data_IF_376913130146
#
_entry.id   IF_376913130146
#
_cell.length_a   1.000
_cell.length_b   1.000
_cell.length_c   1.000
_cell.angle_alpha   90.00
_cell.angle_beta   90.00
_cell.angle_gamma   90.00
#
_symmetry.space_group_name_H-M   'P 1'
#
loop_
_entity.id
_entity.type
_entity.pdbx_description
1 polymer ?
#
# COMPACT_ATOMS: atom_id res chain seq x y z
N UNK A 1 37.27 -27.38 -24.14
CA UNK A 1 35.94 -26.54 -23.62
C UNK A 1 36.68 -25.58 -22.32
N UNK A 2 36.46 -24.71 -22.04
CA UNK A 2 38.20 -23.44 -21.10
C UNK A 2 36.30 -23.65 -19.87
N UNK A 3 36.82 -24.29 -18.91
CA UNK A 3 36.22 -24.37 -17.58
C UNK A 3 36.14 -23.26 -16.93
N UNK A 4 36.34 -22.05 -17.46
CA UNK A 4 36.52 -20.27 -17.02
C UNK A 4 35.29 -19.97 -16.96
N UNK A 5 34.66 -20.43 -18.81
CA UNK A 5 33.48 -19.75 -19.23
C UNK A 5 32.28 -20.25 -18.58
N UNK A 6 32.73 -21.53 -18.08
CA UNK A 6 31.02 -21.56 -17.23
C UNK A 6 30.89 -21.05 -15.87
N UNK A 7 32.52 -20.80 -15.11
CA UNK A 7 32.17 -20.06 -13.66
C UNK A 7 31.63 -18.89 -14.28
N UNK A 8 32.10 -18.31 -15.29
CA UNK A 8 31.47 -16.68 -15.43
C UNK A 8 29.70 -16.40 -15.79
N UNK A 9 29.62 -17.43 -16.59
CA UNK A 9 28.37 -17.32 -16.84
C UNK A 9 27.15 -17.77 -15.81
N UNK A 10 27.84 -18.55 -14.81
CA UNK A 10 26.68 -19.36 -13.45
C UNK A 10 26.36 -17.45 -12.71
N UNK A 11 27.55 -17.12 -12.33
CA UNK A 11 27.90 -15.67 -11.58
C UNK A 11 27.31 -14.72 -12.45
N UNK A 12 26.90 -14.70 -13.65
CA UNK A 12 26.31 -13.74 -14.56
C UNK A 12 24.66 -13.75 -14.19
N UNK A 13 24.36 -15.46 -14.43
CA UNK A 13 23.10 -15.95 -13.90
C UNK A 13 22.70 -15.54 -12.54
N UNK A 14 23.69 -15.55 -11.53
CA UNK A 14 22.99 -15.31 -10.17
C UNK A 14 23.21 -13.45 -9.85
N UNK A 15 23.90 -12.73 -10.60
CA UNK A 15 23.89 -11.76 -10.54
C UNK A 15 22.25 -11.01 -11.05
N UNK A 16 21.73 -11.60 -12.04
CA UNK A 16 20.99 -11.06 -12.92
C UNK A 16 19.26 -11.48 -12.05
N UNK A 17 19.57 -12.55 -11.57
CA UNK A 17 18.66 -13.01 -10.68
C UNK A 17 18.09 -12.37 -9.59
N UNK A 18 18.96 -12.02 -9.05
CA UNK A 18 19.82 -11.32 -7.72
C UNK A 18 19.56 -9.44 -8.12
N UNK A 19 19.33 -9.10 -9.19
CA UNK A 19 18.73 -7.65 -9.40
C UNK A 19 17.12 -7.29 -9.59
N UNK A 20 16.78 -8.39 -10.52
CA UNK A 20 16.19 -8.80 -10.86
C UNK A 20 14.85 -8.62 -9.60
N UNK A 21 15.11 -9.46 -8.47
CA UNK A 21 13.84 -9.91 -7.48
C UNK A 21 14.38 -8.10 -6.66
N UNK A 22 15.90 -7.97 -6.73
CA UNK A 22 15.62 -6.62 -5.85
C UNK A 22 14.89 -5.46 -6.74
N UNK A 23 14.38 -5.31 -7.96
CA UNK A 23 13.58 -4.33 -8.85
C UNK A 23 12.55 -4.91 -8.43
N UNK A 24 12.38 -5.78 -8.61
CA UNK A 24 10.42 -6.69 -7.89
C UNK A 24 10.52 -5.47 -6.53
N UNK A 25 11.49 -6.51 -5.20
CA UNK A 25 10.95 -5.61 -4.52
C UNK A 25 10.85 -4.25 -4.28
N UNK A 26 11.37 -2.90 -4.97
CA UNK A 26 11.15 -1.61 -5.01
C UNK A 26 9.80 -0.88 -5.61
N UNK A 27 9.15 -1.91 -5.93
CA UNK A 27 7.85 -1.62 -6.91
C UNK A 27 6.94 -1.74 -5.79
N UNK A 28 6.72 -2.22 -4.73
CA UNK A 28 5.76 -2.55 -3.72
C UNK A 28 6.16 -2.04 -2.57
N UNK A 29 6.90 -0.44 -2.02
CA UNK A 29 6.66 -0.19 -0.92
C UNK A 29 5.82 1.59 -0.90
N UNK A 30 4.83 0.74 -0.69
CA UNK A 30 3.41 1.19 -0.60
C UNK A 30 3.52 1.97 0.64
N UNK A 31 4.23 3.13 0.99
CA UNK A 31 3.70 3.86 1.87
C UNK A 31 2.70 4.85 1.98
N UNK A 32 1.89 4.21 1.83
CA UNK A 32 0.16 4.55 1.72
C UNK A 32 0.08 5.39 3.18
N UNK A 33 0.06 6.69 3.38
CA UNK A 33 0.34 7.48 4.38
C UNK A 33 -1.07 7.46 5.36
N UNK A 34 -0.69 7.90 6.60
CA UNK A 34 -2.23 7.99 7.14
C UNK A 34 -3.15 9.06 7.07
N UNK A 35 -3.13 9.33 5.60
CA UNK A 35 -4.58 10.59 5.07
C UNK A 35 -4.88 10.34 3.90
N UNK A 36 -4.85 8.39 3.46
CA UNK A 36 -5.96 7.61 2.68
C UNK A 36 -7.08 7.23 3.07
N UNK A 37 -7.58 8.37 3.34
CA UNK A 37 -8.91 7.88 3.54
C UNK A 37 -9.95 7.60 2.44
N UNK A 38 -9.62 6.81 2.26
CA UNK A 38 -11.20 6.07 1.14
C UNK A 38 -12.14 6.40 1.21
N UNK A 39 -13.13 6.77 0.32
CA UNK A 39 -14.33 7.16 0.64
C UNK A 39 -15.17 5.93 -0.61
N UNK A 40 -16.11 5.46 -0.33
CA UNK A 40 -17.19 6.08 0.69
C UNK A 40 -16.99 5.53 2.04
N UNK A 41 -17.05 5.84 3.35
CA UNK A 41 -16.88 5.00 4.79
C UNK A 41 -18.07 4.17 5.19
N UNK A 42 -17.93 2.93 5.27
CA UNK A 42 -19.80 2.21 5.40
C UNK A 42 -19.99 2.23 6.84
N UNK A 43 -18.72 2.44 8.24
CA UNK A 43 -18.67 2.81 9.31
C UNK A 43 -19.39 4.17 9.87
N UNK A 44 -19.28 4.72 8.69
CA UNK A 44 -20.20 6.28 8.51
C UNK A 44 -21.14 6.53 8.43
N UNK A 45 -21.78 5.47 7.70
CA UNK A 45 -23.16 5.29 6.58
C UNK A 45 -23.20 5.30 5.45
N UNK A 46 -21.57 5.09 4.96
CA UNK A 46 -21.41 5.62 4.00
C UNK A 46 -21.31 6.34 2.98
N UNK A 47 -20.49 7.12 3.90
CA UNK A 47 -20.73 8.99 3.40
C UNK A 47 -19.37 9.41 2.17
N UNK A 48 -19.68 9.52 1.23
CA UNK A 48 -19.05 9.29 0.13
C UNK A 48 -17.73 10.79 0.00
N UNK A 49 -17.52 11.04 0.83
CA UNK A 49 -16.71 12.38 1.00
C UNK A 49 -16.96 13.51 2.36
N UNK A 50 -16.20 14.07 2.62
CA UNK A 50 -15.69 14.87 3.90
C UNK A 50 -16.94 15.50 4.55
N UNK A 51 -17.54 16.37 3.59
CA UNK A 51 -18.44 17.35 3.71
C UNK A 51 -19.86 15.98 4.05
N UNK A 52 -19.73 14.88 3.90
CA UNK A 52 -21.14 14.05 4.20
C UNK A 52 -20.92 13.39 5.84
N UNK A 53 -19.89 12.70 6.18
CA UNK A 53 -18.73 11.99 6.89
C UNK A 53 -19.06 13.62 7.89
N UNK A 54 -18.85 14.90 7.49
CA UNK A 54 -18.81 15.83 8.38
C UNK A 54 -20.39 16.36 8.97
N UNK A 55 -20.91 16.20 8.08
CA UNK A 55 -22.83 16.39 8.62
C UNK A 55 -22.68 15.15 9.49
N UNK A 56 -22.50 14.15 9.08
CA UNK A 56 -23.07 12.50 9.57
C UNK A 56 -22.52 12.74 11.42
N UNK A 57 -21.27 13.34 11.69
CA UNK A 57 -20.53 13.20 13.07
C UNK A 57 -20.66 14.33 13.42
N UNK A 58 -21.36 15.11 12.81
CA UNK A 58 -22.39 16.50 13.77
C UNK A 58 -23.76 16.40 14.57
N UNK A 59 -24.01 15.44 13.94
CA UNK A 59 -25.38 14.46 14.61
C UNK A 59 -24.93 13.91 16.06
N UNK A 60 -25.56 14.12 17.21
CA UNK A 60 -24.93 13.83 18.37
C UNK A 60 -25.70 12.22 18.59
N UNK A 61 -26.54 11.80 17.39
CA UNK A 61 -26.78 10.04 17.57
C UNK A 61 -25.85 9.18 16.91
N UNK A 62 -24.47 9.84 16.23
CA UNK A 62 -23.64 9.45 15.15
C UNK A 62 -22.51 9.58 15.97
N UNK A 63 -22.12 10.05 17.47
CA UNK A 63 -20.78 10.82 18.26
C UNK A 63 -19.97 9.58 17.74
N UNK A 64 -20.38 8.46 18.71
CA UNK A 64 -19.64 7.18 19.15
C UNK A 64 -19.02 6.65 18.02
N UNK A 65 -20.17 6.54 16.60
CA UNK A 65 -19.39 5.77 15.75
C UNK A 65 -17.80 6.54 15.25
N UNK A 66 -18.58 8.09 15.04
CA UNK A 66 -17.27 9.08 14.64
C UNK A 66 -16.18 9.16 15.26
N UNK A 67 -16.12 8.49 16.62
CA UNK A 67 -14.96 8.79 17.72
C UNK A 67 -14.45 7.48 17.76
N UNK A 68 -14.93 6.27 16.69
CA UNK A 68 -14.73 4.89 16.97
C UNK A 68 -13.78 5.17 15.73
N UNK A 69 -13.97 5.64 14.93
CA UNK A 69 -13.23 5.94 13.23
C UNK A 69 -11.78 7.01 13.83
N UNK A 70 -11.68 7.44 14.03
CA UNK A 70 -10.84 8.87 14.04
C UNK A 70 -9.53 8.61 15.11
#
# INVERSE_FOLDING_TARGET
>A
MNTGILLNSRFVGAAIIAAALFVAGVIVVSASSPLDIEFPIPELGNCAGKTECKAYCDDPDNEEACLAFA
#
